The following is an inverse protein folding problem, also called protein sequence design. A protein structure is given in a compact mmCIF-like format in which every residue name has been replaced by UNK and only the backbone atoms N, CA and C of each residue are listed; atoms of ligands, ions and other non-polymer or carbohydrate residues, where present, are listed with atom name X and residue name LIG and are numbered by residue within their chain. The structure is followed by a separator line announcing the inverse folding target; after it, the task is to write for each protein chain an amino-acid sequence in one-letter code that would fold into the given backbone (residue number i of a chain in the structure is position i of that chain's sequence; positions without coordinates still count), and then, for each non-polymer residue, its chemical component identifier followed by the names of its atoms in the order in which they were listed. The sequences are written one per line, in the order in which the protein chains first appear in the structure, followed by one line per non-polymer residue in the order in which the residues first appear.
data_IF_751125408524
#
_entry.id   IF_751125408524
#
_cell.length_a   1.000
_cell.length_b   1.000
_cell.length_c   1.000
_cell.angle_alpha   90.00
_cell.angle_beta   90.00
_cell.angle_gamma   90.00
#
_symmetry.space_group_name_H-M   'P 1'
#
loop_
_entity.id
_entity.type
_entity.pdbx_description
1 polymer ?
#
# COMPACT_ATOMS: atom_id res chain seq x y z
N UNK A 1 -40.40 13.03 -50.24
CA UNK A 1 -39.13 12.73 -51.57
C UNK A 1 -38.15 12.52 -49.73
N UNK A 2 -37.56 10.92 -49.21
CA UNK A 2 -37.33 11.04 -48.09
C UNK A 2 -36.22 9.74 -48.81
N UNK A 3 -34.90 10.58 -48.77
CA UNK A 3 -33.86 9.25 -49.15
C UNK A 3 -33.49 8.64 -48.05
N UNK A 4 -33.74 7.10 -47.72
CA UNK A 4 -32.91 6.37 -46.88
C UNK A 4 -31.52 5.79 -47.21
N UNK A 5 -30.23 6.59 -46.73
CA UNK A 5 -29.27 6.08 -47.04
C UNK A 5 -29.18 4.85 -46.40
N UNK A 6 -28.46 3.94 -47.15
CA UNK A 6 -28.08 2.09 -46.83
C UNK A 6 -26.70 2.32 -46.70
N UNK A 7 -25.78 2.51 -45.89
CA UNK A 7 -24.35 2.06 -45.70
C UNK A 7 -24.23 0.19 -45.70
N UNK A 8 -23.60 -0.51 -46.42
CA UNK A 8 -23.65 -1.64 -46.88
C UNK A 8 -22.22 -1.33 -46.51
N UNK A 9 -21.62 -2.68 -44.96
CA UNK A 9 -20.30 -2.84 -44.82
C UNK A 9 -19.51 -3.75 -45.91
N UNK A 10 -18.67 -3.63 -46.13
CA UNK A 10 -17.79 -4.20 -46.88
C UNK A 10 -17.52 -5.52 -46.55
N UNK A 11 -17.53 -6.91 -46.98
CA UNK A 11 -16.52 -7.62 -46.25
C UNK A 11 -14.92 -8.13 -46.22
N UNK A 12 -14.26 -8.24 -45.49
CA UNK A 12 -13.24 -8.42 -45.24
C UNK A 12 -12.36 -9.68 -46.06
N UNK A 13 -11.90 -9.75 -47.41
CA UNK A 13 -11.16 -10.72 -47.63
C UNK A 13 -10.46 -11.91 -46.62
N UNK A 14 -10.49 -12.81 -46.98
CA UNK A 14 -9.58 -14.30 -46.05
C UNK A 14 -8.63 -14.46 -47.09
N UNK A 15 -7.55 -14.45 -46.22
CA UNK A 15 -6.10 -13.86 -46.68
C UNK A 15 -5.82 -15.60 -46.32
N UNK A 16 -5.22 -16.09 -47.09
CA UNK A 16 -5.08 -17.61 -47.55
C UNK A 16 -3.81 -18.12 -47.06
N UNK A 17 -3.02 -19.36 -46.32
CA UNK A 17 -2.52 -19.70 -45.76
C UNK A 17 -1.23 -19.60 -47.39
N UNK A 18 0.54 -19.81 -46.63
CA UNK A 18 1.11 -21.06 -47.75
C UNK A 18 2.18 -21.65 -46.24
N UNK A 19 1.81 -22.65 -46.80
CA UNK A 19 2.60 -23.84 -46.12
C UNK A 19 3.69 -23.70 -47.41
N UNK A 20 4.76 -23.89 -47.22
CA UNK A 20 6.12 -24.83 -47.78
C UNK A 20 7.33 -24.25 -47.09
N UNK A 21 8.13 -24.91 -46.19
CA UNK A 21 9.58 -25.47 -46.58
C UNK A 21 10.50 -24.61 -47.30
N UNK A 22 11.58 -24.29 -46.59
CA UNK A 22 12.86 -24.62 -47.00
C UNK A 22 13.60 -24.16 -45.94
N UNK A 23 14.72 -25.26 -45.62
CA UNK A 23 15.93 -25.74 -44.97
C UNK A 23 17.19 -24.95 -45.52
N UNK A 24 17.27 -24.10 -44.65
CA UNK A 24 19.28 -23.54 -45.23
C UNK A 24 19.71 -23.54 -43.87
N UNK A 25 20.92 -23.90 -43.80
CA UNK A 25 22.22 -24.48 -42.90
C UNK A 25 22.77 -22.79 -42.83
N UNK A 26 23.01 -22.17 -42.01
CA UNK A 26 24.29 -21.48 -41.45
C UNK A 26 24.51 -21.58 -40.09
N UNK A 27 25.59 -22.31 -39.95
CA UNK A 27 26.57 -22.11 -38.70
C UNK A 27 26.83 -20.59 -38.36
N UNK A 28 26.86 -20.26 -37.29
CA UNK A 28 27.40 -18.95 -36.74
C UNK A 28 27.48 -19.16 -35.29
N UNK A 29 29.16 -19.54 -34.96
CA UNK A 29 29.27 -19.41 -33.66
C UNK A 29 30.11 -18.51 -32.95
N UNK A 30 29.05 -18.08 -31.72
CA UNK A 30 29.40 -16.60 -30.95
C UNK A 30 29.03 -17.79 -29.77
N UNK A 31 30.29 -17.58 -28.98
CA UNK A 31 30.84 -18.35 -27.53
C UNK A 31 30.39 -17.06 -27.17
N UNK A 32 29.58 -16.81 -26.57
CA UNK A 32 29.79 -15.28 -25.49
C UNK A 32 29.52 -16.19 -24.00
N UNK A 33 30.00 -16.14 -23.26
CA UNK A 33 29.69 -16.63 -22.23
C UNK A 33 30.10 -15.77 -21.06
N UNK A 34 28.46 -15.27 -20.89
CA UNK A 34 28.58 -14.03 -19.79
C UNK A 34 28.73 -15.25 -18.40
N UNK A 35 28.95 -14.40 -17.81
CA UNK A 35 29.45 -14.80 -16.33
C UNK A 35 28.30 -14.54 -15.58
N UNK A 36 27.87 -15.91 -14.96
CA UNK A 36 26.79 -15.85 -13.94
C UNK A 36 27.17 -15.25 -12.30
N UNK A 37 26.75 -14.22 -11.77
CA UNK A 37 27.01 -14.12 -10.55
C UNK A 37 26.65 -14.72 -9.63
N UNK A 38 26.38 -15.68 -9.03
CA UNK A 38 26.57 -16.95 -7.83
C UNK A 38 26.51 -15.36 -6.98
N UNK A 39 25.67 -15.25 -5.62
CA UNK A 39 25.31 -14.95 -4.54
C UNK A 39 25.97 -15.96 -4.05
N UNK A 40 26.40 -15.81 -3.50
CA UNK A 40 27.00 -16.81 -1.98
C UNK A 40 26.25 -16.36 -0.85
N UNK A 41 24.94 -17.23 -0.99
CA UNK A 41 24.53 -17.05 0.42
C UNK A 41 25.13 -18.01 1.51
N UNK A 42 26.20 -17.48 2.52
CA UNK A 42 26.52 -18.09 3.59
C UNK A 42 27.14 -17.16 4.58
N UNK A 43 26.25 -16.18 5.27
CA UNK A 43 26.53 -15.51 6.74
C UNK A 43 25.83 -16.15 7.58
N UNK A 44 25.74 -16.92 8.44
CA UNK A 44 25.65 -17.36 9.66
C UNK A 44 26.28 -16.07 10.92
N UNK A 45 24.81 -14.91 10.92
CA UNK A 45 25.80 -13.87 12.09
C UNK A 45 25.06 -14.45 13.23
N UNK A 46 25.99 -14.89 14.35
CA UNK A 46 25.39 -15.07 15.70
C UNK A 46 24.09 -13.67 15.85
N UNK A 47 23.50 -14.61 16.87
CA UNK A 47 22.33 -13.15 17.23
C UNK A 47 22.66 -12.17 18.33
N UNK A 48 23.25 -11.16 18.43
CA UNK A 48 23.68 -10.42 19.43
C UNK A 48 22.42 -9.36 19.39
N UNK A 49 21.83 -8.83 20.53
CA UNK A 49 20.63 -7.74 20.49
C UNK A 49 21.15 -6.87 19.94
N UNK A 50 20.86 -6.45 18.49
CA UNK A 50 21.09 -4.60 18.14
C UNK A 50 20.15 -3.95 19.07
N UNK A 51 20.23 -2.73 19.72
CA UNK A 51 19.87 -2.09 20.23
C UNK A 51 19.03 -1.63 18.47
N UNK A 52 18.00 -1.55 18.59
CA UNK A 52 17.48 -0.81 17.49
C UNK A 52 17.11 0.94 17.18
N UNK A 53 18.40 1.37 17.28
CA UNK A 53 18.26 2.86 16.93
C UNK A 53 17.32 3.08 16.12
N UNK A 54 16.35 4.25 16.59
CA UNK A 54 15.83 5.36 15.79
C UNK A 54 16.40 5.74 14.24
N UNK A 55 16.01 5.24 13.32
CA UNK A 55 16.42 5.57 12.08
C UNK A 55 15.84 6.89 11.82
N UNK A 56 16.82 7.82 11.71
CA UNK A 56 17.05 9.16 11.08
C UNK A 56 16.19 9.13 9.95
N UNK A 57 15.47 9.53 9.77
CA UNK A 57 14.50 9.53 8.40
C UNK A 57 16.00 10.25 7.45
N UNK A 58 15.90 8.99 5.98
CA UNK A 58 16.44 9.40 5.56
C UNK A 58 16.20 11.28 4.50
N UNK A 59 16.81 11.97 4.90
CA UNK A 59 16.81 13.54 4.27
C UNK A 59 16.05 13.60 2.89
N UNK A 60 16.03 12.44 2.16
CA UNK A 60 15.47 12.31 0.61
C UNK A 60 14.61 12.95 0.39
N UNK A 61 14.13 13.20 -0.78
CA UNK A 61 12.39 13.45 -1.14
C UNK A 61 11.53 12.49 -1.07
N UNK A 62 10.49 13.08 -0.91
CA UNK A 62 9.40 11.64 -0.90
C UNK A 62 9.27 10.86 -1.70
N UNK A 63 9.49 9.51 -1.94
CA UNK A 63 9.42 8.25 -3.30
C UNK A 63 8.02 8.35 -3.50
N UNK A 64 7.36 8.62 -2.68
CA UNK A 64 5.60 8.49 -3.12
C UNK A 64 4.97 9.56 -4.35
N UNK A 65 5.85 11.25 -4.11
CA UNK A 65 5.70 12.31 -4.88
C UNK A 65 6.60 12.82 -5.60
N UNK A 66 8.06 12.15 -5.81
CA UNK A 66 8.77 12.22 -6.25
C UNK A 66 8.63 11.51 -8.02
N UNK A 67 8.57 12.35 -9.17
CA UNK A 67 8.52 11.31 -10.52
C UNK A 67 9.81 11.22 -10.68
N UNK A 68 9.73 10.03 -11.50
CA UNK A 68 11.04 9.18 -11.78
C UNK A 68 11.58 10.56 -13.16
N UNK A 69 12.86 10.12 -13.35
CA UNK A 69 13.46 11.21 -14.73
C UNK A 69 12.57 10.64 -15.91
N UNK A 70 12.42 11.44 -17.00
CA UNK A 70 12.11 11.33 -17.96
C UNK A 70 12.54 9.87 -18.62
N UNK A 71 11.46 9.22 -19.42
CA UNK A 71 11.54 8.26 -20.50
C UNK A 71 10.80 8.17 -21.51
N UNK A 72 11.34 7.60 -22.40
CA UNK A 72 10.92 7.43 -24.13
C UNK A 72 9.51 6.42 -24.11
N UNK A 73 9.86 5.13 -22.88
CA UNK A 73 8.94 4.21 -22.95
C UNK A 73 7.90 4.24 -22.05
N UNK A 74 6.37 4.45 -22.14
CA UNK A 74 5.36 4.17 -21.66
C UNK A 74 4.64 2.71 -21.91
N UNK A 75 3.78 2.10 -20.64
CA UNK A 75 2.75 0.88 -20.47
C UNK A 75 1.58 1.95 -20.59
N UNK A 76 0.29 1.41 -21.39
CA UNK A 76 -1.13 1.36 -21.36
C UNK A 76 -1.54 0.49 -20.12
N UNK A 77 -1.80 0.58 -19.26
CA UNK A 77 -2.27 -0.07 -18.09
C UNK A 77 -3.95 0.09 -17.65
N UNK A 78 -5.05 -0.96 -17.45
CA UNK A 78 -6.27 -0.66 -16.76
C UNK A 78 -6.03 -1.01 -15.62
N UNK A 79 -6.26 -0.35 -15.48
CA UNK A 79 -6.74 -0.38 -13.40
C UNK A 79 -7.80 -0.69 -13.07
N UNK A 80 -8.66 -2.35 -12.41
CA UNK A 80 -9.84 -2.45 -12.57
C UNK A 80 -9.91 -1.97 -11.51
N UNK A 81 -10.97 -2.00 -10.13
CA UNK A 81 -11.81 -2.05 -9.39
C UNK A 81 -12.66 -3.21 -8.88
N UNK A 82 -11.65 -4.50 -8.13
CA UNK A 82 -12.38 -5.90 -8.19
C UNK A 82 -13.65 -5.28 -6.88
N UNK A 83 -15.01 -5.93 -7.35
CA UNK A 83 -16.21 -6.22 -6.75
C UNK A 83 -17.15 -5.14 -7.82
N UNK A 84 -16.33 -3.85 -7.40
CA UNK A 84 -16.83 -3.02 -8.50
C UNK A 84 -17.14 -2.76 -10.03
N UNK A 85 -17.93 -3.68 -10.60
CA UNK A 85 -18.24 -3.53 -11.75
C UNK A 85 -18.47 -2.50 -12.56
N UNK A 86 -18.21 -1.95 -13.92
CA UNK A 86 -17.75 -1.12 -14.55
C UNK A 86 -16.94 0.50 -13.80
N UNK A 87 -16.24 0.19 -12.37
CA UNK A 87 -15.21 1.14 -12.67
C UNK A 87 -13.73 1.01 -12.82
N UNK A 88 -12.82 1.17 -13.33
CA UNK A 88 -12.38 1.65 -14.11
C UNK A 88 -11.26 2.83 -14.52
N UNK A 89 -10.25 2.38 -15.10
CA UNK A 89 -8.97 3.52 -15.38
C UNK A 89 -8.22 2.77 -16.83
N UNK A 90 -8.03 3.40 -17.64
CA UNK A 90 -6.77 3.03 -18.68
C UNK A 90 -6.17 4.25 -18.47
N UNK A 91 -4.29 3.57 -18.14
CA UNK A 91 -3.76 4.78 -18.23
C UNK A 91 -2.44 4.58 -18.86
N UNK A 92 -1.75 5.89 -19.75
CA UNK A 92 -0.27 5.43 -19.99
C UNK A 92 0.34 5.85 -18.96
N UNK A 93 1.38 4.77 -18.71
CA UNK A 93 2.46 4.98 -17.36
C UNK A 93 3.66 5.01 -17.67
N UNK A 94 4.77 6.05 -17.24
CA UNK A 94 6.05 5.38 -17.89
C UNK A 94 6.95 4.09 -17.10
N UNK A 95 7.69 3.61 -17.98
CA UNK A 95 7.78 2.25 -17.27
C UNK A 95 8.63 2.30 -16.23
N UNK A 96 9.51 3.40 -15.92
CA UNK A 96 10.11 3.72 -14.88
C UNK A 96 9.46 3.73 -13.95
N UNK A 97 8.55 4.07 -13.61
CA UNK A 97 7.61 4.11 -12.24
C UNK A 97 7.65 3.04 -11.20
N UNK A 98 7.94 3.67 -10.38
CA UNK A 98 7.87 2.45 -8.66
C UNK A 98 6.73 2.49 -8.37
N UNK A 99 6.93 1.07 -7.75
CA UNK A 99 5.69 0.82 -6.76
C UNK A 99 5.14 1.92 -6.28
N UNK A 100 5.74 2.74 -5.72
CA UNK A 100 5.10 3.85 -4.63
C UNK A 100 4.91 4.93 -5.65
N UNK A 101 5.11 5.31 -6.70
CA UNK A 101 4.63 6.41 -7.58
C UNK A 101 3.08 5.74 -8.11
N UNK A 102 3.03 4.04 -8.37
CA UNK A 102 2.35 3.78 -8.64
C UNK A 102 0.64 3.71 -7.13
N UNK A 103 1.48 3.37 -6.33
CA UNK A 103 0.22 3.52 -4.85
C UNK A 103 0.00 5.10 -5.50
N UNK A 104 0.63 6.24 -4.94
CA UNK A 104 0.08 7.55 -5.35
C UNK A 104 -1.02 7.64 -6.64
N UNK A 105 -0.63 6.88 -7.66
CA UNK A 105 -1.43 7.09 -9.00
C UNK A 105 -2.71 6.55 -8.51
N UNK A 106 -2.57 5.26 -7.89
CA UNK A 106 -3.90 4.78 -7.45
C UNK A 106 -4.58 5.91 -6.36
N UNK A 107 -4.20 6.57 -5.51
CA UNK A 107 -4.96 7.29 -4.47
C UNK A 107 -5.58 8.39 -5.52
N UNK A 108 -4.61 9.01 -6.40
CA UNK A 108 -4.94 9.92 -7.74
C UNK A 108 -6.55 9.40 -8.43
N UNK A 109 -6.45 8.62 -8.91
CA UNK A 109 -7.00 7.88 -10.16
C UNK A 109 -8.30 7.56 -9.38
N UNK A 110 -8.26 7.04 -7.75
CA UNK A 110 -9.81 6.65 -6.97
C UNK A 110 -10.44 7.63 -6.32
N UNK A 111 -9.51 8.63 -6.09
CA UNK A 111 -10.10 9.88 -4.93
C UNK A 111 -10.17 9.09 -3.15
N UNK A 112 -8.64 8.57 -3.27
CA UNK A 112 -8.56 7.71 -2.02
C UNK A 112 -7.11 8.81 -0.95
N UNK A 113 -7.65 8.44 0.27
CA UNK A 113 -6.38 9.53 0.68
C UNK A 113 -4.90 9.22 0.95
N UNK A 114 -4.74 7.69 1.07
CA UNK A 114 -3.34 7.13 1.63
C UNK A 114 -3.02 6.89 2.87
N UNK A 115 -4.32 7.25 3.34
CA UNK A 115 -4.00 6.93 4.98
C UNK A 115 -3.90 5.68 5.59
N UNK A 116 -5.02 4.61 4.39
CA UNK A 116 -4.16 3.15 5.07
C UNK A 116 -3.18 2.17 4.74
N UNK A 117 -2.68 1.08 5.01
CA UNK A 117 -2.04 0.01 4.48
C UNK A 117 -2.11 -0.19 3.23
N UNK A 118 -1.35 -0.47 2.25
CA UNK A 118 -1.07 -1.35 1.12
C UNK A 118 -0.57 -1.84 0.89
N UNK A 119 -0.14 -3.16 -0.09
CA UNK A 119 0.36 -4.20 -0.58
C UNK A 119 -0.15 -4.29 -2.18
N UNK A 120 0.99 -4.53 -3.09
CA UNK A 120 0.69 -5.29 -4.83
C UNK A 120 1.49 -6.71 -4.40
N UNK A 121 0.53 -7.81 -4.71
CA UNK A 121 0.84 -8.76 -5.24
C UNK A 121 1.47 -8.78 -7.06
N UNK A 122 2.61 -9.49 -7.62
CA UNK A 122 3.02 -9.53 -9.04
C UNK A 122 2.91 -10.96 -9.39
N UNK A 123 1.76 -11.42 -10.01
CA UNK A 123 1.71 -12.38 -11.31
C UNK A 123 2.14 -12.70 -12.08
N UNK A 124 2.93 -14.19 -12.53
CA UNK A 124 3.40 -14.44 -13.85
C UNK A 124 2.45 -14.81 -15.13
N UNK A 125 1.33 -15.92 -14.38
CA UNK A 125 0.52 -15.95 -14.76
C UNK A 125 -1.20 -15.65 -14.49
N UNK A 126 -1.85 -14.71 -15.32
CA UNK A 126 -3.01 -14.38 -14.78
C UNK A 126 -4.21 -14.53 -15.93
N UNK A 127 -5.23 -15.26 -15.69
CA UNK A 127 -6.31 -15.54 -17.02
C UNK A 127 -7.40 -14.65 -16.61
N UNK A 128 -7.79 -13.68 -17.47
CA UNK A 128 -8.50 -12.41 -17.53
C UNK A 128 -10.17 -13.23 -17.50
N UNK A 129 -11.39 -12.24 -17.17
CA UNK A 129 -12.37 -12.97 -17.13
C UNK A 129 -12.46 -12.30 -19.13
N UNK A 130 -13.59 -13.13 -19.87
CA UNK A 130 -13.80 -13.14 -20.90
C UNK A 130 -14.89 -12.51 -21.22
N UNK A 131 -15.79 -12.49 -20.08
CA UNK A 131 -17.88 -11.88 -19.93
C UNK A 131 -17.40 -10.55 -19.66
N UNK A 132 -18.01 -9.80 -20.92
CA UNK A 132 -18.29 -8.74 -20.55
C UNK A 132 -18.44 -7.59 -19.60
N UNK A 133 -19.28 -8.38 -18.61
CA UNK A 133 -19.52 -7.95 -17.09
C UNK A 133 -18.54 -7.85 -15.96
N UNK A 134 -17.67 -8.63 -16.00
CA UNK A 134 -15.87 -8.34 -15.90
C UNK A 134 -14.88 -8.04 -16.53
N UNK A 135 -15.11 -7.49 -18.00
CA UNK A 135 -13.77 -6.93 -18.43
C UNK A 135 -12.88 -6.70 -17.86
N UNK A 136 -11.61 -7.18 -17.81
CA UNK A 136 -10.26 -6.21 -17.43
C UNK A 136 -9.84 -6.67 -15.90
N UNK A 137 -11.11 -7.68 -15.02
CA UNK A 137 -10.78 -8.53 -13.84
C UNK A 137 -9.87 -9.68 -13.94
N UNK A 138 -9.19 -9.76 -13.49
CA UNK A 138 -8.13 -10.97 -13.33
C UNK A 138 -9.17 -12.51 -12.79
N UNK A 139 -9.48 -13.07 -13.29
CA UNK A 139 -10.23 -15.02 -13.02
C UNK A 139 -9.15 -15.93 -12.08
N UNK A 140 -8.45 -16.13 -12.56
CA UNK A 140 -7.38 -16.46 -12.05
C UNK A 140 -5.58 -16.41 -12.07
N UNK A 141 -4.91 -16.14 -10.97
CA UNK A 141 -3.84 -16.19 -11.18
C UNK A 141 -2.95 -17.31 -10.51
N UNK A 142 -1.87 -17.23 -10.61
CA UNK A 142 -0.50 -17.90 -9.62
C UNK A 142 0.45 -17.45 -10.16
N UNK A 143 1.49 -18.66 -10.02
CA UNK A 143 3.26 -18.17 -9.97
C UNK A 143 3.31 -19.96 -10.91
N UNK A 144 3.87 -20.04 -12.12
CA UNK A 144 3.22 -20.83 -13.30
C UNK A 144 4.66 -21.60 -13.17
N UNK A 145 5.06 -21.80 -12.53
CA UNK A 145 6.67 -22.31 -11.95
C UNK A 145 6.33 -23.81 -11.60
N UNK A 146 6.60 -24.68 -13.53
CA UNK A 146 7.05 -25.92 -13.05
C UNK A 146 7.78 -26.11 -11.73
N UNK A 147 7.43 -27.29 -11.67
CA UNK A 147 8.24 -27.93 -10.34
C UNK A 147 9.84 -27.79 -10.42
N UNK A 148 10.87 -27.43 -10.06
CA UNK A 148 11.87 -27.12 -11.00
C UNK A 148 12.33 -28.62 -10.61
N UNK A 149 12.18 -28.96 -12.31
CA UNK A 149 12.88 -30.22 -13.19
C UNK A 149 13.85 -30.39 -12.70
N UNK A 150 14.26 -31.56 -11.67
CA UNK A 150 15.51 -31.58 -11.26
C UNK A 150 15.93 -31.69 -9.81
N UNK A 151 15.13 -31.18 -8.99
CA UNK A 151 15.01 -31.16 -7.63
C UNK A 151 14.43 -32.14 -7.18
N UNK A 152 14.31 -33.66 -7.80
CA UNK A 152 14.04 -34.55 -7.24
C UNK A 152 15.05 -34.83 -5.92
N UNK A 153 14.04 -34.14 -4.50
CA UNK A 153 14.60 -34.24 -3.41
C UNK A 153 15.55 -35.92 -3.07
N UNK A 154 16.71 -35.96 -3.16
CA UNK A 154 16.94 -37.39 -3.43
C UNK A 154 17.01 -38.35 -2.09
N UNK A 155 15.92 -39.51 -2.32
CA UNK A 155 15.83 -40.14 -0.73
C UNK A 155 14.35 -39.56 -0.53
N UNK A 156 13.32 -38.79 -1.07
CA UNK A 156 12.02 -39.28 -0.83
C UNK A 156 10.91 -40.03 -1.35
N UNK A 157 10.37 -41.03 -0.90
CA UNK A 157 9.32 -41.89 -1.53
C UNK A 157 8.74 -41.56 -2.39
N UNK A 158 8.00 -42.24 -3.24
CA UNK A 158 7.05 -41.72 -4.54
C UNK A 158 5.89 -41.02 -3.72
N UNK A 159 5.30 -41.58 -2.62
CA UNK A 159 4.43 -40.86 -1.77
C UNK A 159 4.49 -39.81 -1.19
N UNK A 160 5.95 -39.20 -0.76
CA UNK A 160 6.30 -38.13 -0.60
C UNK A 160 6.31 -37.24 -1.74
N UNK A 161 7.11 -37.70 -2.98
CA UNK A 161 7.36 -36.69 -3.92
C UNK A 161 6.12 -36.44 -4.53
N UNK A 162 4.86 -37.27 -4.55
CA UNK A 162 3.40 -37.00 -5.20
C UNK A 162 2.60 -35.52 -4.37
N UNK A 163 2.98 -36.13 -2.79
CA UNK A 163 2.25 -34.97 -1.73
C UNK A 163 3.28 -33.58 -1.83
N UNK A 164 4.76 -33.75 -2.14
CA UNK A 164 5.65 -32.52 -2.34
C UNK A 164 4.97 -31.95 -3.39
N UNK A 165 4.78 -32.68 -4.84
CA UNK A 165 4.25 -31.75 -5.64
C UNK A 165 2.56 -31.43 -5.98
N UNK A 166 1.82 -32.24 -5.31
CA UNK A 166 0.39 -31.57 -5.23
C UNK A 166 0.81 -30.16 -3.97
N UNK A 167 1.09 -30.53 -2.96
CA UNK A 167 1.58 -29.37 -2.45
C UNK A 167 1.97 -28.28 -3.10
N UNK A 168 2.97 -28.54 -3.75
CA UNK A 168 3.52 -27.50 -4.51
C UNK A 168 2.43 -27.12 -5.55
N UNK A 169 1.62 -27.48 -6.02
CA UNK A 169 0.48 -27.02 -6.64
C UNK A 169 -0.47 -26.20 -6.32
N UNK A 170 -0.82 -26.95 -5.20
CA UNK A 170 -1.70 -25.87 -4.06
C UNK A 170 -1.14 -24.15 -4.06
N UNK A 171 0.44 -23.94 -3.26
CA UNK A 171 0.62 -23.69 -2.38
C UNK A 171 1.53 -22.40 -4.01
N UNK A 172 2.10 -22.99 -4.78
CA UNK A 172 2.36 -21.58 -6.16
C UNK A 172 1.22 -21.78 -7.31
N UNK A 173 0.24 -22.71 -6.88
CA UNK A 173 -1.21 -21.83 -7.98
C UNK A 173 -1.47 -20.85 -7.59
N UNK A 174 -1.40 -19.94 -6.55
CA UNK A 174 -2.00 -18.91 -5.98
C UNK A 174 -0.80 -18.15 -5.78
N UNK A 175 0.46 -18.15 -6.05
CA UNK A 175 1.96 -17.75 -5.34
C UNK A 175 2.28 -16.22 -6.31
N UNK A 176 2.84 -15.62 -5.75
CA UNK A 176 3.13 -14.30 -6.56
C UNK A 176 4.56 -14.09 -6.41
N UNK A 177 5.17 -13.83 -7.49
CA UNK A 177 6.27 -13.61 -7.44
C UNK A 177 7.42 -12.42 -6.78
N UNK A 178 6.28 -11.66 -6.36
CA UNK A 178 6.46 -10.04 -5.93
C UNK A 178 5.48 -10.05 -5.13
N UNK A 179 6.14 -9.94 -3.58
CA UNK A 179 5.16 -9.49 -2.59
C UNK A 179 5.62 -7.81 -2.17
N UNK A 180 4.78 -6.59 -3.24
CA UNK A 180 5.45 -5.32 -2.69
C UNK A 180 5.07 -4.60 -1.58
N UNK A 181 5.86 -4.39 -0.43
CA UNK A 181 5.15 -3.49 0.22
C UNK A 181 5.22 -2.14 0.58
N UNK A 182 4.50 -1.88 1.69
CA UNK A 182 5.24 0.08 1.36
C UNK A 182 6.82 0.37 2.30
N UNK A 183 7.21 1.68 1.98
CA UNK A 183 8.59 1.23 2.77
C UNK A 183 8.88 1.58 3.88
N UNK A 184 9.59 0.86 4.50
CA UNK A 184 9.79 0.94 6.50
C UNK A 184 9.36 -0.20 6.65
N UNK A 185 8.28 -1.26 6.28
CA UNK A 185 7.40 -1.92 6.69
C UNK A 185 8.32 -3.36 6.74
N UNK A 186 9.12 -3.63 6.09
CA UNK A 186 10.15 -4.93 6.34
C UNK A 186 10.64 -4.76 7.43
N UNK A 187 11.03 -3.63 8.38
CA UNK A 187 11.77 -3.88 9.33
C UNK A 187 11.25 -4.12 10.38
N UNK A 188 11.68 -5.18 11.44
CA UNK A 188 11.70 -5.69 12.72
C UNK A 188 10.57 -6.51 13.01
N UNK A 189 10.23 -7.47 12.64
CA UNK A 189 9.37 -8.15 13.49
C UNK A 189 9.08 -9.35 12.68
N UNK A 190 9.02 -9.67 10.91
CA UNK A 190 8.53 -10.38 10.70
C UNK A 190 8.98 -11.91 9.83
N UNK A 191 10.47 -11.41 9.66
CA UNK A 191 11.24 -12.49 9.25
C UNK A 191 11.66 -13.39 10.54
N UNK A 192 11.82 -13.15 12.11
CA UNK A 192 11.49 -14.07 13.16
C UNK A 192 10.40 -14.62 13.88
N UNK A 193 9.42 -13.65 13.68
CA UNK A 193 7.87 -14.13 14.63
C UNK A 193 7.46 -15.14 13.94
N UNK A 194 7.38 -15.06 12.80
CA UNK A 194 6.81 -15.62 11.87
C UNK A 194 7.17 -17.22 11.84
N UNK A 195 7.16 -18.12 12.53
CA UNK A 195 7.80 -19.41 12.37
C UNK A 195 8.45 -19.69 11.50
N UNK A 196 9.05 -21.35 11.59
CA UNK A 196 9.62 -22.37 10.81
C UNK A 196 8.73 -22.41 9.64
N UNK A 197 7.60 -22.08 9.01
CA UNK A 197 6.48 -22.04 7.94
C UNK A 197 6.64 -20.89 7.10
N UNK A 198 6.82 -19.76 7.95
CA UNK A 198 6.99 -18.50 6.93
C UNK A 198 8.03 -18.47 5.98
N UNK A 199 9.45 -18.98 6.12
CA UNK A 199 10.81 -18.71 4.92
C UNK A 199 10.04 -19.59 4.12
N UNK A 200 8.80 -20.65 3.62
CA UNK A 200 8.76 -20.94 2.29
C UNK A 200 7.52 -20.17 1.47
N UNK A 201 7.39 -18.86 2.13
CA UNK A 201 6.79 -17.76 1.07
C UNK A 201 8.04 -17.69 -0.14
N UNK A 202 7.75 -17.83 -1.37
CA UNK A 202 8.37 -18.03 -2.27
C UNK A 202 8.34 -16.68 -2.67
N UNK A 203 7.52 -15.86 -2.65
CA UNK A 203 7.55 -14.24 -3.32
C UNK A 203 8.34 -14.10 -2.39
N UNK A 204 8.94 -13.13 -3.54
CA UNK A 204 10.14 -11.96 -2.91
C UNK A 204 9.19 -10.54 -2.65
N UNK A 205 9.89 -10.75 -1.11
CA UNK A 205 9.15 -9.32 -0.65
C UNK A 205 10.07 -8.41 -1.05
N UNK A 206 9.47 -7.04 -1.55
CA UNK A 206 10.51 -5.84 -1.58
C UNK A 206 9.76 -4.70 -1.44
N UNK A 207 10.44 -3.93 -1.30
CA UNK A 207 9.89 -2.41 -0.94
C UNK A 207 9.28 -1.32 -2.31
N UNK A 208 8.41 -0.89 -2.24
CA UNK A 208 7.55 -0.32 -3.21
C UNK A 208 8.27 0.28 -3.60
N UNK A 209 9.38 1.25 -3.39
CA UNK A 209 10.27 2.12 -4.04
C UNK A 209 11.22 1.28 -4.75
N UNK A 210 11.73 0.37 -4.41
CA UNK A 210 12.56 -0.53 -4.98
C UNK A 210 12.69 -0.89 -6.43
N UNK A 211 11.04 -1.25 -6.87
CA UNK A 211 10.70 -2.08 -7.39
C UNK A 211 10.26 -0.87 -8.94
N UNK A 212 10.30 -1.17 -9.41
CA UNK A 212 9.50 -0.31 -11.25
C UNK A 212 8.74 -1.28 -11.78
N UNK A 213 7.85 -0.47 -12.75
CA UNK A 213 6.67 -1.47 -13.69
C UNK A 213 7.49 -1.87 -14.47
N UNK A 214 8.97 -1.61 -15.28
CA UNK A 214 10.39 -1.96 -15.96
C UNK A 214 10.48 -3.89 -15.65
N UNK A 215 10.66 -3.69 -14.35
CA UNK A 215 11.30 -4.85 -13.61
C UNK A 215 9.89 -5.70 -13.86
N UNK A 216 9.24 -5.60 -14.01
CA UNK A 216 7.70 -6.32 -14.25
C UNK A 216 7.13 -7.04 -15.96
N UNK A 217 6.96 -5.75 -16.61
CA UNK A 217 6.84 -5.98 -17.64
C UNK A 217 7.97 -5.02 -18.19
N UNK A 218 8.25 -5.68 -19.72
CA UNK A 218 9.30 -5.28 -20.56
C UNK A 218 9.23 -5.57 -22.03
N UNK A 219 9.75 -4.44 -22.70
CA UNK A 219 9.34 -4.51 -24.20
C UNK A 219 10.06 -5.61 -24.62
N UNK A 220 10.89 -6.68 -24.43
CA UNK A 220 11.51 -7.73 -24.59
C UNK A 220 10.69 -8.39 -23.62
N UNK A 221 9.95 -9.34 -24.61
CA UNK A 221 9.19 -10.56 -23.12
C UNK A 221 10.13 -11.36 -22.53
N UNK A 222 11.18 -11.66 -23.25
CA UNK A 222 12.30 -12.31 -22.24
C UNK A 222 12.94 -11.94 -21.36
N UNK A 223 12.45 -10.38 -21.65
CA UNK A 223 13.33 -10.06 -20.23
C UNK A 223 12.19 -9.36 -18.93
N UNK A 224 11.04 -10.10 -19.26
CA UNK A 224 10.21 -9.57 -18.24
C UNK A 224 10.10 -10.35 -16.90
N UNK A 225 9.20 -10.10 -16.21
CA UNK A 225 8.79 -10.83 -14.86
C UNK A 225 9.27 -12.50 -14.65
N UNK A 226 8.02 -13.01 -15.87
CA UNK A 226 8.71 -14.05 -16.09
C UNK A 226 9.52 -14.92 -16.93
N UNK A 227 10.34 -14.02 -17.29
CA UNK A 227 11.91 -14.22 -17.75
C UNK A 227 11.59 -15.14 -19.25
N UNK A 228 10.27 -14.18 -20.14
CA UNK A 228 9.94 -15.16 -21.59
C UNK A 228 8.98 -16.40 -21.45
N UNK A 229 9.03 -16.95 -19.98
CA UNK A 229 7.69 -18.00 -19.83
C UNK A 229 6.39 -17.30 -20.14
N UNK A 230 6.01 -16.01 -19.85
CA UNK A 230 4.81 -15.63 -20.16
C UNK A 230 4.84 -14.44 -21.18
N UNK A 231 3.68 -14.28 -21.93
CA UNK A 231 3.92 -12.89 -22.20
C UNK A 231 3.28 -11.69 -21.41
N UNK A 232 3.57 -10.74 -21.59
CA UNK A 232 3.40 -8.93 -20.95
C UNK A 232 1.57 -9.58 -21.11
N UNK A 233 0.99 -9.52 -21.22
CA UNK A 233 -0.85 -9.72 -21.42
C UNK A 233 -1.10 -10.58 -20.21
N UNK A 234 -0.31 -11.65 -19.58
CA UNK A 234 -0.65 -12.46 -19.05
C UNK A 234 0.33 -12.76 -17.78
N UNK A 235 0.84 -11.22 -17.37
CA UNK A 235 1.30 -11.02 -16.17
C UNK A 235 0.33 -9.67 -15.74
N UNK A 236 -0.01 -9.89 -14.68
CA UNK A 236 -1.17 -8.73 -13.96
C UNK A 236 -0.43 -8.53 -12.31
N UNK A 237 -1.09 -7.87 -12.01
CA UNK A 237 -0.63 -7.09 -10.05
C UNK A 237 -2.37 -7.26 -10.02
N UNK A 238 -2.29 -7.44 -8.72
CA UNK A 238 -3.49 -7.23 -7.60
C UNK A 238 -2.78 -6.35 -6.44
N UNK A 239 -3.64 -5.10 -6.41
CA UNK A 239 -3.17 -3.99 -5.66
C UNK A 239 -4.52 -4.05 -4.38
N UNK A 240 -3.27 -4.55 -3.01
CA UNK A 240 -4.41 -3.96 -1.78
C UNK A 240 -4.37 -2.87 -0.69
N UNK A 241 -5.53 -2.24 -0.76
CA UNK A 241 -5.39 -0.94 0.19
C UNK A 241 -6.60 -1.52 1.29
N UNK A 242 -6.62 -0.71 2.17
CA UNK A 242 -6.91 -1.26 3.92
C UNK A 242 -7.24 -2.81 3.92
N UNK A 243 -6.02 -3.24 4.70
CA UNK A 243 -5.91 -4.83 4.17
C UNK A 243 -7.23 -5.58 4.76
N UNK A 244 -7.69 -4.69 6.45
CA UNK A 244 -9.07 -5.27 6.85
C UNK A 244 -9.79 -5.20 6.27
N UNK A 245 -10.19 -4.52 5.33
CA UNK A 245 -11.35 -4.63 4.80
C UNK A 245 -10.71 -4.23 2.85
N UNK A 246 -10.45 -4.87 2.33
CA UNK A 246 -9.47 -4.94 1.37
C UNK A 246 -10.22 -3.85 -0.18
N UNK A 247 -9.65 -3.04 -0.39
CA UNK A 247 -10.28 -2.82 -1.48
C UNK A 247 -9.10 -3.10 -2.48
N UNK A 248 -9.25 -4.28 -3.39
CA UNK A 248 -8.80 -4.82 -4.16
C UNK A 248 -8.41 -4.06 -5.74
N UNK A 249 -7.29 -3.90 -6.26
CA UNK A 249 -7.29 -3.33 -7.82
C UNK A 249 -6.65 -4.37 -8.80
N UNK A 250 -6.99 -4.62 -9.54
CA UNK A 250 -6.59 -5.56 -11.05
C UNK A 250 -5.82 -4.86 -11.93
N UNK A 251 -4.45 -5.20 -12.18
CA UNK A 251 -3.36 -3.63 -12.72
C UNK A 251 -3.52 -4.83 -13.97
N UNK A 252 -3.40 -4.84 -15.09
CA UNK A 252 -3.07 -5.25 -16.19
C UNK A 252 -2.78 -4.67 -17.52
N UNK A 253 -2.25 -5.05 -18.91
CA UNK A 253 -2.24 -4.40 -19.92
C UNK A 253 -3.32 -4.21 -20.86
N UNK A 254 -3.61 -3.07 -21.45
CA UNK A 254 -5.11 -2.94 -21.87
C UNK A 254 -4.53 -2.45 -23.45
N UNK A 255 -3.48 -2.07 -23.88
CA UNK A 255 -3.25 -1.75 -25.01
C UNK A 255 -1.90 -2.25 -25.35
N UNK A 256 -0.69 -2.31 -24.41
CA UNK A 256 1.00 -2.67 -24.75
C UNK A 256 1.46 -1.58 -24.59
N UNK A 257 2.79 -1.30 -24.74
CA UNK A 257 3.70 -0.40 -24.60
C UNK A 257 3.67 0.55 -26.10
N UNK A 258 4.33 1.63 -25.49
CA UNK A 258 4.14 3.14 -26.50
C UNK A 258 5.42 3.57 -26.48
N UNK A 259 6.33 4.17 -27.48
CA UNK A 259 7.62 4.83 -27.53
C UNK A 259 7.02 6.22 -28.02
N UNK A 260 7.56 7.36 -27.47
CA UNK A 260 7.47 8.58 -27.55
C UNK A 260 8.60 9.33 -28.30
N UNK A 261 8.36 10.01 -29.11
CA UNK A 261 9.60 10.89 -29.52
C UNK A 261 10.15 12.07 -28.96
N UNK A 262 9.01 12.61 -27.13
CA UNK A 262 9.81 13.59 -26.32
C UNK A 262 9.57 13.14 -24.94
N UNK A 263 10.61 12.72 -24.59
CA UNK A 263 10.87 12.18 -23.10
C UNK A 263 9.91 12.78 -22.11
N UNK A 264 9.74 11.80 -21.02
CA UNK A 264 8.60 12.46 -20.11
C UNK A 264 8.36 11.36 -19.01
N UNK A 265 7.70 12.33 -17.90
CA UNK A 265 7.50 11.23 -17.18
C UNK A 265 5.95 11.46 -16.35
N UNK A 266 5.52 12.23 -17.25
CA UNK A 266 3.24 12.46 -17.47
C UNK A 266 2.36 10.67 -17.28
N UNK A 267 1.72 10.88 -17.02
CA UNK A 267 0.83 10.35 -16.84
C UNK A 267 -0.37 10.33 -17.83
N UNK A 268 -0.83 9.54 -18.81
CA UNK A 268 -2.27 10.25 -19.90
C UNK A 268 -3.25 9.51 -19.42
N UNK A 269 -4.26 9.71 -18.75
CA UNK A 269 -5.57 8.86 -18.37
C UNK A 269 -6.54 9.13 -19.69
N UNK A 270 -6.68 7.75 -20.48
CA UNK A 270 -7.12 7.93 -21.61
C UNK A 270 -8.61 7.19 -21.55
N UNK A 271 -9.23 6.55 -20.33
CA UNK A 271 -10.47 6.25 -20.06
C UNK A 271 -10.69 5.85 -18.84
N UNK A 272 -11.59 6.65 -18.18
CA UNK A 272 -12.69 6.59 -16.46
C UNK A 272 -13.79 6.21 -17.10
N UNK A 273 -13.82 5.34 -15.73
CA UNK A 273 -15.64 5.14 -15.30
C UNK A 273 -15.84 4.92 -14.40
N UNK A 274 -17.04 4.86 -13.80
CA UNK A 274 -17.55 5.06 -12.73
C UNK A 274 -16.56 5.37 -11.22
N UNK A 275 -17.25 5.47 -9.88
CA UNK A 275 -15.97 6.26 -9.19
C UNK A 275 -16.49 5.04 -8.27
N UNK A 276 -15.68 4.79 -6.87
CA UNK A 276 -15.88 4.17 -5.65
C UNK A 276 -16.26 4.26 -5.01
N UNK A 277 -17.04 3.56 -3.45
CA UNK A 277 -17.25 4.18 -2.55
C UNK A 277 -16.27 5.50 -2.08
N UNK A 278 -17.27 5.65 -1.20
CA UNK A 278 -16.60 6.96 -0.27
C UNK A 278 -16.03 5.98 0.65
N UNK A 279 -14.40 6.26 0.71
CA UNK A 279 -13.76 5.59 2.22
C UNK A 279 -14.28 5.76 3.53
N UNK A 280 -13.94 5.04 4.60
CA UNK A 280 -14.36 5.24 5.73
C UNK A 280 -15.70 4.85 6.16
N UNK A 281 -16.43 4.51 5.04
CA UNK A 281 -18.11 4.43 5.44
C UNK A 281 -18.74 2.70 5.07
N UNK A 282 -18.18 2.03 6.15
CA UNK A 282 -18.00 0.63 6.39
C UNK A 282 -19.43 0.51 6.25
N UNK A 283 -20.40 0.88 5.72
CA UNK A 283 -22.02 0.52 5.84
C UNK A 283 -22.07 1.07 4.38
N UNK A 284 -22.95 0.12 3.57
CA UNK A 284 -23.77 -0.12 2.57
C UNK A 284 -24.63 1.67 2.55
N UNK A 285 -24.72 2.64 1.83
CA UNK A 285 -25.64 3.26 2.13
C UNK A 285 -26.53 3.35 1.07
N UNK A 286 -27.79 2.74 1.08
CA UNK A 286 -28.85 2.15 -0.22
C UNK A 286 -29.46 3.05 -0.92
N UNK A 287 -28.93 4.92 -0.48
CA UNK A 287 -29.59 5.81 -1.63
C UNK A 287 -28.53 6.37 -2.44
N UNK A 288 -27.36 5.64 -2.48
CA UNK A 288 -26.16 6.05 -3.50
C UNK A 288 -26.63 5.30 -4.68
N UNK A 289 -26.11 5.86 -5.87
CA UNK A 289 -26.18 5.86 -7.46
C UNK A 289 -25.14 4.38 -7.53
N UNK A 290 -25.26 3.31 -8.47
CA UNK A 290 -24.34 2.40 -7.97
C UNK A 290 -23.08 2.52 -8.97
N UNK A 291 -21.68 1.76 -8.37
CA UNK A 291 -20.44 2.81 -8.68
C UNK A 291 -20.18 3.14 -9.95
N UNK A 292 -20.94 2.49 -10.73
CA UNK A 292 -20.46 2.27 -12.21
C UNK A 292 -21.01 3.55 -12.96
N UNK A 293 -22.53 4.27 -12.45
CA UNK A 293 -23.72 5.14 -12.61
C UNK A 293 -22.79 7.05 -11.80
N UNK A 294 -21.60 6.36 -10.79
CA UNK A 294 -21.10 7.76 -10.21
C UNK A 294 -20.15 8.34 -11.62
N UNK A 295 -20.61 9.84 -11.51
CA UNK A 295 -20.25 10.35 -12.14
C UNK A 295 -18.51 10.75 -12.04
N UNK A 296 -17.65 10.70 -12.73
CA UNK A 296 -16.22 11.08 -12.84
C UNK A 296 -15.37 12.43 -13.57
N UNK A 297 -14.68 13.16 -12.52
CA UNK A 297 -14.41 14.65 -13.04
C UNK A 297 -13.32 14.21 -14.53
N UNK A 298 -13.69 15.26 -15.27
CA UNK A 298 -12.87 15.46 -16.71
C UNK A 298 -11.72 15.45 -16.07
N UNK A 299 -11.48 16.33 -15.17
CA UNK A 299 -9.91 17.38 -14.68
C UNK A 299 -9.13 15.91 -14.70
N UNK A 300 -9.87 14.25 -14.01
CA UNK A 300 -8.29 13.77 -14.11
C UNK A 300 -7.71 12.95 -15.52
N UNK A 301 -8.63 13.96 -17.13
CA UNK A 301 -8.01 13.31 -17.95
C UNK A 301 -7.03 14.38 -18.86
N UNK A 302 -6.98 15.27 -17.81
CA UNK A 302 -5.78 16.49 -18.07
C UNK A 302 -4.72 16.11 -17.76
N UNK A 303 -3.87 15.68 -18.50
CA UNK A 303 -2.07 15.05 -17.91
C UNK A 303 -1.67 15.75 -17.25
N UNK A 304 -1.72 16.87 -17.44
CA UNK A 304 -0.96 18.35 -16.06
C UNK A 304 -1.17 17.87 -14.85
N UNK A 305 -2.43 17.81 -14.42
CA UNK A 305 -2.91 17.96 -13.21
C UNK A 305 -2.53 16.47 -12.47
N UNK A 306 -1.93 15.32 -13.11
CA UNK A 306 -1.12 14.71 -12.53
C UNK A 306 -0.17 14.86 -11.49
N UNK A 307 0.79 16.22 -12.68
CA UNK A 307 1.62 16.75 -11.64
C UNK A 307 1.40 17.49 -10.62
N UNK A 308 0.80 17.77 -10.99
CA UNK A 308 -0.59 19.07 -10.03
C UNK A 308 -0.44 18.41 -8.75
N UNK A 309 -1.26 17.08 -9.06
CA UNK A 309 -1.22 16.20 -7.67
C UNK A 309 -0.26 15.90 -7.15
N UNK A 310 1.36 15.58 -7.27
CA UNK A 310 2.03 15.34 -7.15
C UNK A 310 2.66 16.55 -6.45
N UNK A 311 2.13 17.68 -6.68
CA UNK A 311 2.61 18.66 -6.06
C UNK A 311 1.68 19.29 -4.88
N UNK A 312 0.86 18.65 -4.51
CA UNK A 312 -0.13 18.94 -3.72
C UNK A 312 -1.32 20.52 -4.14
N UNK A 313 -1.16 20.55 -5.37
CA UNK A 313 -1.55 21.63 -5.89
C UNK A 313 -3.13 21.41 -6.61
N UNK A 314 -3.70 20.28 -6.38
CA UNK A 314 -4.74 19.62 -6.90
C UNK A 314 -4.92 18.24 -5.68
N UNK A 315 -6.32 17.97 -5.36
CA UNK A 315 -6.61 16.93 -4.74
C UNK A 315 -7.99 16.26 -5.50
N UNK A 316 -7.76 14.84 -5.02
CA UNK A 316 -8.84 13.47 -5.68
C UNK A 316 -9.56 13.50 -4.73
N UNK A 317 -10.67 13.21 -4.47
CA UNK A 317 -11.64 12.46 -3.45
C UNK A 317 -13.05 12.05 -3.71
N UNK A 318 -13.23 10.58 -3.37
CA UNK A 318 -14.28 9.97 -4.00
C UNK A 318 -15.57 10.18 -2.93
N UNK A 319 -16.51 11.25 -3.81
CA UNK A 319 -18.10 11.76 -2.93
C UNK A 319 -19.07 10.48 -3.16
N UNK A 320 -20.10 10.79 -2.26
CA UNK A 320 -21.40 9.42 -2.43
C UNK A 320 -21.89 9.40 -3.74
N UNK A 321 -21.64 10.57 -4.71
CA UNK A 321 -22.44 10.34 -6.23
C UNK A 321 -21.49 10.68 -7.25
N UNK A 322 -19.95 11.08 -6.89
CA UNK A 322 -18.85 11.15 -8.15
C UNK A 322 -17.62 11.31 -7.33
N UNK A 323 -16.68 10.87 -8.44
CA UNK A 323 -14.88 11.44 -7.80
C UNK A 323 -14.86 12.43 -8.52
N UNK A 324 -14.36 13.36 -7.21
CA UNK A 324 -14.47 15.01 -8.10
C UNK A 324 -12.61 14.91 -7.53
N UNK A 325 -12.14 15.65 -8.57
CA UNK A 325 -10.68 16.52 -8.54
C UNK A 325 -10.73 17.65 -8.75
N UNK A 326 -10.49 18.69 -7.09
CA UNK A 326 -10.47 19.99 -7.16
C UNK A 326 -8.97 20.51 -6.92
N UNK A 327 -8.71 21.71 -7.87
CA UNK A 327 -7.40 22.50 -7.66
C UNK A 327 -7.54 22.94 -6.04
N UNK A 328 -6.35 22.72 -5.50
CA UNK A 328 -6.03 23.31 -4.54
C UNK A 328 -5.66 25.06 -4.28
N UNK A 329 -7.01 25.79 -3.70
CA UNK A 329 -6.46 27.10 -4.17
C UNK A 329 -5.62 27.82 -2.94
N UNK A 330 -3.84 27.90 -3.26
CA UNK A 330 -3.08 27.30 -2.62
C UNK A 330 -2.56 29.28 -1.80
N UNK A 331 -3.29 30.24 -1.88
CA UNK A 331 -3.22 31.16 -1.79
C UNK A 331 -3.97 31.98 -0.36
N UNK A 332 -4.96 31.11 0.29
CA UNK A 332 -5.85 32.64 1.59
C UNK A 332 -6.38 30.98 2.41
N UNK A 333 -7.25 30.24 2.06
CA UNK A 333 -7.74 29.10 2.79
C UNK A 333 -6.65 28.35 3.32
N UNK A 334 -5.43 28.20 3.26
CA UNK A 334 -4.59 27.17 3.93
C UNK A 334 -3.64 28.13 5.17
N UNK A 335 -3.06 29.20 5.21
CA UNK A 335 -3.16 29.62 6.36
C UNK A 335 -4.28 30.40 7.13
N UNK A 336 -5.14 30.41 6.61
CA UNK A 336 -6.31 30.87 7.59
C UNK A 336 -7.05 29.59 8.13
N UNK A 337 -7.27 28.41 7.64
CA UNK A 337 -7.09 27.20 8.19
C UNK A 337 -6.27 26.56 9.20
N UNK A 338 -4.69 27.07 9.38
CA UNK A 338 -3.77 26.26 10.02
C UNK A 338 -4.20 27.48 11.43
N UNK A 339 -3.94 28.26 11.10
CA UNK A 339 -3.90 30.05 11.99
C UNK A 339 -5.35 29.36 12.61
N UNK A 340 -6.49 29.17 12.54
CA UNK A 340 -8.30 28.48 13.31
C UNK A 340 -7.32 27.15 13.84
N UNK A 341 -6.57 25.96 13.51
CA UNK A 341 -6.55 25.05 14.28
C UNK A 341 -5.31 25.49 14.78
N UNK A 342 -4.20 26.27 14.79
CA UNK A 342 -3.50 26.84 15.69
C UNK A 342 -3.98 27.56 17.03
N UNK A 343 -5.12 28.53 16.81
CA UNK A 343 -5.62 28.72 17.64
C UNK A 343 -6.55 28.08 18.63
N UNK A 344 -7.07 27.24 17.91
CA UNK A 344 -7.53 25.94 18.93
C UNK A 344 -7.07 25.18 19.24
N UNK A 345 -5.80 24.55 18.91
CA UNK A 345 -4.87 23.99 19.60
C UNK A 345 -4.25 24.91 21.02
N UNK A 346 -4.23 26.26 20.70
CA UNK A 346 -3.62 27.21 22.03
C UNK A 346 -5.03 27.56 22.76
N UNK A 347 -6.03 27.31 22.52
CA UNK A 347 -7.27 27.52 23.28
C UNK A 347 -7.41 26.24 23.64
N UNK A 348 -7.22 24.92 23.43
CA UNK A 348 -7.01 23.74 24.34
C UNK A 348 -6.35 23.79 25.30
N UNK A 349 -4.80 23.84 24.77
CA UNK A 349 -3.81 24.15 25.52
C UNK A 349 -3.80 25.05 26.97
N UNK A 350 -4.76 26.17 26.82
CA UNK A 350 -4.81 27.22 27.90
C UNK A 350 -5.70 26.82 28.92
N UNK A 351 -7.06 25.74 28.30
CA UNK A 351 -7.72 25.07 29.18
C UNK A 351 -7.20 24.33 30.06
N UNK A 352 -6.16 23.36 29.42
CA UNK A 352 -5.80 22.06 30.06
C UNK A 352 -4.73 23.05 30.90
N UNK A 353 -3.98 24.17 30.78
CA UNK A 353 -3.06 24.40 31.91
C UNK A 353 -3.96 25.43 32.78
N UNK A 354 -5.12 26.19 32.64
CA UNK A 354 -5.88 26.40 33.65
C UNK A 354 -6.48 25.28 34.64
N UNK A 355 -6.79 24.16 34.02
CA UNK A 355 -7.20 22.77 35.11
C UNK A 355 -5.67 22.55 36.11
N UNK A 356 -4.78 22.88 35.44
CA UNK A 356 -3.78 22.16 36.10
C UNK A 356 -3.60 22.97 37.45
N UNK A 357 -3.49 24.53 36.90
CA UNK A 357 -3.37 25.28 37.84
C UNK A 357 -4.48 25.27 39.41
N UNK A 358 -5.81 25.53 38.97
CA UNK A 358 -6.74 24.87 39.83
C UNK A 358 -6.44 23.52 40.67
N UNK A 359 -6.26 22.37 39.86
CA UNK A 359 -5.62 21.54 40.43
C UNK A 359 -4.94 21.58 41.80
N UNK A 360 -3.81 22.61 41.22
CA UNK A 360 -2.44 22.67 41.73
C UNK A 360 -3.15 23.92 42.94
N UNK A 361 -3.89 24.40 43.12
CA UNK A 361 -4.38 25.34 44.07
C UNK A 361 -5.61 24.32 44.85
N UNK A 362 -6.53 23.69 44.86
CA UNK A 362 -6.47 22.50 45.21
C UNK A 362 -5.97 21.65 46.09
N UNK A 363 -4.72 21.03 45.87
CA UNK A 363 -3.87 20.68 45.97
C UNK A 363 -2.94 21.80 47.57
N UNK A 364 -3.08 22.70 47.41
CA UNK A 364 -2.32 23.22 48.22
C UNK A 364 -3.06 23.92 49.75
N UNK A 365 -5.02 23.84 49.41
CA UNK A 365 -5.85 24.00 50.11
C UNK A 365 -5.95 22.56 51.28
N UNK A 366 -5.88 21.41 50.50
CA UNK A 366 -5.98 20.40 50.91
C UNK A 366 -4.81 20.12 51.96
N UNK A 367 -3.35 20.44 51.37
CA UNK A 367 -2.42 20.21 52.42
C UNK A 367 -2.55 21.43 53.52
N UNK A 368 -2.70 22.33 53.09
CA UNK A 368 -3.44 23.38 54.49
C UNK A 368 -4.22 22.67 55.64
N UNK A 369 -5.33 22.52 55.36
CA UNK A 369 -6.53 21.72 55.74
C UNK A 369 -5.67 20.46 56.91
N UNK A 370 -4.89 19.73 55.99
CA UNK A 370 -4.04 18.03 56.56
C UNK A 370 -3.55 18.76 57.64
N UNK A 371 -2.22 19.71 57.15
CA UNK A 371 -1.24 20.56 58.63
C UNK A 371 -2.14 21.36 59.86
N UNK A 372 -3.41 22.09 59.15
CA UNK A 372 -4.13 22.64 60.55
C UNK A 372 -4.60 21.51 61.55
N UNK A 373 -5.12 20.11 60.79
CA UNK A 373 -6.24 19.33 61.77
C UNK A 373 -5.03 18.44 62.33
N UNK A 374 -3.22 18.08 62.06
CA UNK A 374 -2.62 17.54 62.22
C UNK A 374 -1.79 18.30 63.64
N UNK A 375 -2.01 19.96 63.57
CA UNK A 375 -2.01 20.66 64.66
C UNK A 375 -2.86 20.56 65.67
N UNK A 376 -4.35 20.24 65.48
CA UNK A 376 -5.31 20.43 66.55
C UNK A 376 -4.78 19.03 67.09
N UNK A 377 -4.91 17.83 66.52
CA UNK A 377 -4.92 16.89 67.07
C UNK A 377 -3.32 16.55 68.36
N UNK A 378 -2.31 17.26 68.01
CA UNK A 378 -1.10 17.12 68.29
C UNK A 378 -1.41 18.04 70.29
N UNK A 379 -1.92 19.30 69.89
CA UNK A 379 -2.45 19.95 70.96
C UNK A 379 -3.22 19.40 71.91
N UNK A 380 -4.30 18.74 71.55
CA UNK A 380 -5.54 17.57 72.02
C UNK A 380 -4.47 16.55 72.89
N UNK A 381 -3.66 15.60 72.30
CA UNK A 381 -2.45 15.12 72.43
C UNK A 381 -1.91 15.25 73.79
N UNK A 382 -1.10 17.09 73.85
CA UNK A 382 -0.24 17.93 74.33
C UNK A 382 -1.31 17.64 75.62
N UNK A 383 -2.57 18.02 75.78
CA UNK A 383 -3.34 18.62 76.65
C UNK A 383 -3.56 17.35 77.62
N UNK A 384 -4.35 15.75 77.20
CA UNK A 384 -4.25 15.33 77.37
C UNK A 384 -3.09 14.38 78.60
N UNK A 385 -2.16 14.49 78.00
CA UNK A 385 -0.63 14.39 78.26
C UNK A 385 -0.47 15.26 79.50
N UNK A 386 -1.18 16.48 79.93
CA UNK A 386 -1.23 17.59 80.69
C UNK A 386 -1.64 17.53 81.80
N UNK A 387 -2.74 16.45 81.69
CA UNK A 387 -3.73 16.20 82.79
C UNK A 387 -3.16 14.30 83.92
N UNK A 388 -2.25 14.17 83.71
CA UNK A 388 -1.12 13.60 84.44
C UNK A 388 -1.87 13.99 86.13
N UNK A 389 -2.51 13.58 87.12
CA UNK A 389 -2.69 13.73 87.99
C UNK A 389 -1.98 13.65 89.25
N UNK A 390 -0.94 13.80 89.36
CA UNK A 390 -0.03 14.83 90.70
C UNK A 390 -1.15 14.16 92.00
N UNK A 391 -1.44 13.04 92.04
CA UNK A 391 -2.20 12.44 93.29
C UNK A 391 -1.63 10.81 93.54
N UNK A 392 -1.03 10.70 94.56
CA UNK A 392 -0.89 11.00 95.73
C UNK A 392 0.13 10.29 96.54
N UNK A 393 1.88 10.26 96.69
CA UNK A 393 2.69 9.69 97.35
C UNK A 393 2.60 10.85 98.52
N UNK A 394 1.61 10.48 99.58
CA UNK A 394 1.82 11.22 100.88
C UNK A 394 1.25 10.19 102.01
N UNK A 395 1.64 9.41 102.74
CA UNK A 395 1.82 9.01 104.04
C UNK A 395 1.61 7.72 104.10
N UNK A 396 2.25 6.62 104.62
CA UNK A 396 2.53 5.91 105.96
C UNK A 396 3.64 5.26 105.86
N UNK A 397 4.46 6.30 106.49
CA UNK A 397 5.72 5.99 107.45
C UNK A 397 5.03 5.35 108.72
N UNK A 398 6.09 4.22 109.39
CA UNK A 398 6.02 4.04 110.84
C UNK A 398 4.65 3.25 111.84
N UNK A 399 5.02 1.89 111.83
CA UNK A 399 5.25 1.44 113.29
C UNK A 399 6.16 0.29 113.02
N UNK A 400 7.18 -0.20 112.99
CA UNK A 400 7.63 -1.22 114.26
C UNK A 400 9.29 -0.32 113.98
#
# INVERSE_FOLDING_TARGET
MAGTSTLAYGKRPRDTDPSEKDSVASDTLFSGVKKRRRYTTDVLVSPKLLKIEPKVRSSGPDPYFTLPPATDTWIKLRFQLNRFQGVYRVVQVPINYTFANMHTLIQYLFGWNGSHSHQTRVYTNVEMYKSANRKGSIKSYGQARAYPEGRVIPNLSEEMQEKTLNWWNITNGEAAVYEVVASGKIQGKSQKALGYFSDYSWNYRVEDQELTLGDVWDLDEENNVSKGEFRNRNIGLIYEYELEAPWSIHVTIDDGFYQSECPGNDVFVTDVHGAPSVEEKNHWVSDHPLAAEKAVSDLLLVSSNWKRYCRKELTTRTLPNALVAKVVQTGTMSEKQTEARQAKLEAQAAVIRMHRDEEGKERKRILRAQRRLAREIAARRAFEDSDTPECSEYYSSDLY
#
